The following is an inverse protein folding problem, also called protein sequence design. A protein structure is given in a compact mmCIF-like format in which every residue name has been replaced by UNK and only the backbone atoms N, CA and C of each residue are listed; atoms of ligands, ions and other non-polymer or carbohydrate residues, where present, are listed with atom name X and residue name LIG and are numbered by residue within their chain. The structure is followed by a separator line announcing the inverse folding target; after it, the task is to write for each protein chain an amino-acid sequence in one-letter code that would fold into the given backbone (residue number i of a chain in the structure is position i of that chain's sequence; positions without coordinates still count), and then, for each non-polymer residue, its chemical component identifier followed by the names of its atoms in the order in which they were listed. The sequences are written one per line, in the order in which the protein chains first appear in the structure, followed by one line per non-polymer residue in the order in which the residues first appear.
data_IF_818014044757
#
_entry.id   IF_818014044757
#
_cell.length_a   1.000
_cell.length_b   1.000
_cell.length_c   1.000
_cell.angle_alpha   90.00
_cell.angle_beta   90.00
_cell.angle_gamma   90.00
#
_symmetry.space_group_name_H-M   'P 1'
#
loop_
_entity.id
_entity.type
_entity.pdbx_description
1 polymer ?
#
# COMPACT_ATOMS: atom_id res chain seq x y z
N UNK A 1 -10.02 -27.78 -47.84
CA UNK A 1 -9.59 -27.44 -46.52
C UNK A 1 -8.74 -27.62 -45.97
N UNK A 2 -8.04 -26.06 -45.56
CA UNK A 2 -7.23 -26.18 -44.42
C UNK A 2 -7.84 -24.63 -43.85
N UNK A 3 -8.17 -25.06 -42.41
CA UNK A 3 -8.42 -24.25 -41.79
C UNK A 3 -7.16 -24.19 -40.51
N UNK A 4 -6.64 -23.03 -40.81
CA UNK A 4 -5.26 -22.95 -39.96
C UNK A 4 -5.70 -22.53 -38.91
N UNK A 5 -5.72 -23.44 -37.65
CA UNK A 5 -5.81 -22.98 -36.11
C UNK A 5 -5.22 -21.70 -35.84
N UNK A 6 -5.17 -20.34 -35.56
CA UNK A 6 -4.79 -19.41 -35.30
C UNK A 6 -5.23 -19.39 -33.91
N UNK A 7 -3.72 -20.11 -32.84
CA UNK A 7 -3.60 -20.24 -31.54
C UNK A 7 -3.51 -18.87 -31.11
N UNK A 8 -4.50 -18.59 -30.22
CA UNK A 8 -4.51 -17.36 -29.64
C UNK A 8 -3.44 -17.23 -28.82
N UNK A 9 -2.02 -16.33 -29.22
CA UNK A 9 -1.14 -15.95 -28.61
C UNK A 9 -1.41 -14.77 -28.02
N UNK A 10 -1.34 -15.12 -26.46
CA UNK A 10 -1.24 -14.49 -25.33
C UNK A 10 -0.40 -13.84 -25.29
N UNK A 11 -0.38 -12.40 -25.42
CA UNK A 11 0.66 -11.32 -25.62
C UNK A 11 1.59 -11.49 -24.01
N UNK A 12 2.57 -11.76 -24.07
CA UNK A 12 3.32 -11.61 -22.53
C UNK A 12 4.34 -10.45 -22.72
N UNK A 13 4.10 -9.81 -21.57
CA UNK A 13 5.06 -9.08 -20.99
C UNK A 13 5.87 -9.26 -19.69
N UNK A 14 7.25 -8.64 -19.92
CA UNK A 14 8.48 -9.24 -18.86
C UNK A 14 8.55 -8.13 -17.96
N UNK A 15 8.10 -8.13 -16.49
CA UNK A 15 8.11 -7.00 -15.82
C UNK A 15 9.68 -7.42 -14.65
N UNK A 16 10.11 -6.42 -14.62
CA UNK A 16 11.07 -6.53 -13.15
C UNK A 16 10.54 -6.31 -12.09
N UNK A 17 10.00 -6.84 -11.16
CA UNK A 17 10.29 -6.17 -9.65
C UNK A 17 11.10 -6.18 -8.69
N UNK A 18 11.66 -4.60 -8.37
CA UNK A 18 12.75 -4.80 -7.47
C UNK A 18 11.68 -4.36 -6.04
N UNK A 19 11.88 -5.35 -4.94
CA UNK A 19 11.02 -5.05 -3.64
C UNK A 19 12.46 -4.62 -2.49
N UNK A 20 11.44 -4.15 -1.54
CA UNK A 20 11.70 -3.44 -0.60
C UNK A 20 10.37 -3.60 0.31
N UNK A 21 11.38 -4.12 1.79
CA UNK A 21 10.22 -4.97 2.39
C UNK A 21 10.80 -3.71 3.81
N UNK A 22 9.57 -3.53 4.63
CA UNK A 22 9.63 -2.85 5.26
C UNK A 22 8.73 -3.65 7.13
N UNK A 23 8.99 -3.73 8.05
CA UNK A 23 8.41 -4.19 9.17
C UNK A 23 8.03 -2.41 9.68
N UNK A 24 7.18 -2.32 10.53
CA UNK A 24 6.99 -1.33 11.59
C UNK A 24 5.83 -2.16 12.58
N UNK A 25 5.91 -1.51 13.77
CA UNK A 25 5.12 -1.50 15.12
C UNK A 25 5.36 -0.59 15.58
N UNK A 26 3.85 0.64 16.38
CA UNK A 26 4.36 1.55 17.02
C UNK A 26 4.41 3.02 15.93
N UNK A 27 4.52 2.79 14.81
CA UNK A 27 4.71 3.97 13.81
C UNK A 27 6.52 3.98 13.55
N UNK A 28 7.07 2.93 13.87
CA UNK A 28 8.37 3.38 13.70
C UNK A 28 8.49 1.73 12.90
N UNK A 29 9.60 2.26 11.97
CA UNK A 29 10.32 0.66 11.28
C UNK A 29 10.85 -0.64 12.75
N UNK A 30 11.04 -1.67 12.25
CA UNK A 30 11.75 -2.59 12.96
C UNK A 30 12.41 -3.56 11.98
N UNK A 31 13.00 -2.73 11.14
CA UNK A 31 13.57 -3.72 10.09
C UNK A 31 14.45 -4.78 10.39
N UNK A 32 14.75 -4.74 11.93
CA UNK A 32 15.55 -5.54 12.74
C UNK A 32 15.50 -6.92 12.50
N UNK A 33 13.55 -7.07 12.16
CA UNK A 33 13.05 -8.44 11.85
C UNK A 33 13.42 -8.92 10.28
N UNK A 34 14.09 -8.06 9.85
CA UNK A 34 14.57 -8.69 8.32
C UNK A 34 15.80 -8.76 7.97
N UNK A 35 16.74 -9.07 9.39
CA UNK A 35 17.66 -9.51 9.42
C UNK A 35 17.63 -10.97 8.83
N UNK A 36 18.58 -11.31 7.64
CA UNK A 36 18.90 -12.75 7.35
C UNK A 36 18.90 -13.67 8.55
N UNK A 37 18.81 -14.62 8.73
CA UNK A 37 18.82 -16.22 9.77
C UNK A 37 19.41 -15.59 11.00
N UNK A 38 18.16 -14.44 11.35
CA UNK A 38 17.38 -13.82 12.86
C UNK A 38 16.81 -14.93 13.39
N UNK A 39 16.48 -15.45 14.41
CA UNK A 39 15.48 -16.41 15.07
C UNK A 39 14.72 -15.31 15.99
N UNK A 40 14.25 -13.97 15.51
CA UNK A 40 13.72 -12.81 16.32
C UNK A 40 12.51 -12.64 15.18
N UNK A 41 11.03 -13.39 15.08
CA UNK A 41 10.18 -13.03 13.96
C UNK A 41 9.29 -12.09 14.71
N UNK A 42 9.71 -11.35 15.22
CA UNK A 42 8.43 -10.34 16.40
C UNK A 42 6.97 -11.03 16.27
N UNK A 43 5.67 -10.52 16.32
CA UNK A 43 4.42 -10.95 16.80
C UNK A 43 3.90 -11.80 15.30
N UNK A 44 4.88 -11.09 14.22
CA UNK A 44 4.06 -11.90 13.35
C UNK A 44 4.06 -12.72 12.28
N UNK A 45 5.26 -13.35 13.23
CA UNK A 45 5.64 -15.11 13.30
C UNK A 45 6.53 -15.41 12.24
N UNK A 46 7.45 -16.29 12.23
CA UNK A 46 8.65 -16.80 11.28
C UNK A 46 7.83 -17.09 9.85
N UNK A 47 6.91 -17.60 9.53
CA UNK A 47 5.95 -18.35 8.53
C UNK A 47 6.15 -16.58 7.66
N UNK A 48 5.54 -15.83 8.43
CA UNK A 48 5.78 -14.22 7.28
C UNK A 48 6.91 -13.98 7.22
N UNK A 49 7.06 -13.72 7.62
CA UNK A 49 8.46 -12.53 8.04
C UNK A 49 10.17 -13.54 7.23
N UNK A 50 9.85 -14.54 7.50
CA UNK A 50 11.32 -15.46 6.76
C UNK A 50 10.88 -15.60 4.97
N UNK A 51 9.74 -15.92 4.78
CA UNK A 51 9.63 -15.18 2.96
C UNK A 51 9.89 -13.86 2.72
N UNK A 52 9.63 -13.16 3.46
CA UNK A 52 10.20 -11.93 3.33
C UNK A 52 11.33 -10.66 3.39
N UNK A 53 12.16 -11.59 3.91
CA UNK A 53 13.47 -11.54 4.34
C UNK A 53 14.37 -12.00 2.96
N UNK A 54 13.41 -13.32 2.46
CA UNK A 54 14.47 -13.50 1.28
C UNK A 54 13.93 -12.93 0.54
N UNK A 55 12.72 -12.36 0.11
CA UNK A 55 12.24 -11.17 -1.07
C UNK A 55 13.25 -9.95 -0.69
N UNK A 56 13.50 -9.47 0.28
CA UNK A 56 13.59 -8.28 0.91
C UNK A 56 15.22 -7.62 -0.12
N UNK A 57 15.15 -6.44 -0.55
CA UNK A 57 16.26 -6.16 -1.31
C UNK A 57 16.37 -6.62 -3.02
N UNK A 58 15.32 -7.76 -3.31
CA UNK A 58 15.86 -8.16 -4.54
C UNK A 58 15.00 -7.96 -5.90
N UNK A 59 15.40 -8.03 -6.66
CA UNK A 59 14.58 -7.79 -7.94
C UNK A 59 14.85 -8.70 -9.04
N UNK A 60 13.03 -9.67 -9.17
CA UNK A 60 11.95 -10.35 -9.71
C UNK A 60 11.95 -10.00 -11.06
N UNK A 61 12.12 -11.15 -11.99
CA UNK A 61 11.03 -10.94 -13.23
C UNK A 61 9.83 -11.94 -13.16
N UNK A 62 8.84 -11.34 -13.47
CA UNK A 62 7.60 -12.17 -14.16
C UNK A 62 7.26 -11.92 -15.43
N UNK A 63 7.07 -12.69 -15.97
CA UNK A 63 6.22 -13.31 -17.02
C UNK A 63 4.95 -12.95 -16.79
N UNK A 64 4.19 -11.74 -17.56
CA UNK A 64 2.78 -11.48 -17.13
C UNK A 64 2.09 -11.51 -18.29
N UNK A 65 0.47 -11.81 -18.74
CA UNK A 65 -0.14 -11.46 -19.78
C UNK A 65 -0.61 -9.57 -19.78
N UNK A 66 -0.84 -9.39 -20.75
CA UNK A 66 -0.53 -8.01 -20.72
C UNK A 66 -1.79 -7.23 -20.96
N UNK A 67 -3.20 -7.87 -20.55
CA UNK A 67 -4.51 -7.74 -20.24
C UNK A 67 -4.44 -7.80 -17.73
N UNK A 68 -3.19 -8.27 -17.96
CA UNK A 68 -3.28 -8.96 -15.71
C UNK A 68 -3.91 -7.98 -15.43
N UNK A 69 -4.81 -8.11 -14.54
CA UNK A 69 -5.15 -7.35 -13.74
C UNK A 69 -4.28 -6.98 -12.59
N UNK A 70 -4.72 -5.50 -11.72
CA UNK A 70 -3.49 -5.28 -10.66
C UNK A 70 -4.05 -6.53 -9.87
N UNK A 71 -5.31 -6.75 -9.61
CA UNK A 71 -5.65 -8.03 -8.33
C UNK A 71 -4.53 -9.32 -8.46
N UNK A 72 -4.81 -9.65 -10.00
CA UNK A 72 -3.84 -10.97 -10.09
C UNK A 72 -2.55 -10.74 -10.12
N UNK A 73 -1.98 -9.60 -10.40
CA UNK A 73 -0.79 -9.28 -10.32
C UNK A 73 -0.36 -9.44 -9.12
N UNK A 74 -0.68 -8.90 -8.06
CA UNK A 74 -0.73 -8.87 -6.45
C UNK A 74 -0.86 -10.08 -6.13
N UNK A 75 -1.86 -10.99 -6.65
CA UNK A 75 -1.82 -12.36 -6.66
C UNK A 75 -0.45 -13.28 -6.90
N UNK A 76 -0.42 -12.79 -8.02
CA UNK A 76 1.30 -13.66 -8.14
C UNK A 76 1.90 -13.11 -7.45
N UNK A 77 2.38 -11.83 -6.79
CA UNK A 77 3.30 -11.32 -6.01
C UNK A 77 3.42 -12.06 -4.21
N UNK A 78 1.95 -12.25 -4.06
CA UNK A 78 1.61 -13.40 -3.18
C UNK A 78 2.25 -14.46 -3.12
N UNK A 79 1.99 -14.86 -4.16
CA UNK A 79 2.19 -16.25 -4.65
C UNK A 79 4.03 -16.87 -4.82
N UNK A 80 4.37 -15.66 -4.76
CA UNK A 80 5.84 -16.17 -5.24
C UNK A 80 6.56 -15.69 -3.85
N UNK A 81 6.01 -14.84 -3.36
CA UNK A 81 6.70 -15.00 -1.22
C UNK A 81 6.38 -16.13 -0.52
N UNK A 82 5.10 -16.57 -0.87
CA UNK A 82 4.47 -17.61 -0.33
C UNK A 82 4.10 -18.87 -1.48
N UNK A 83 5.31 -19.44 -1.84
CA UNK A 83 4.82 -20.62 -2.68
C UNK A 83 5.03 -21.81 -1.46
N UNK A 84 4.68 -22.99 -2.59
CA UNK A 84 4.63 -23.77 -1.79
C UNK A 84 5.50 -24.44 -0.97
N UNK A 85 6.86 -23.68 -0.72
CA UNK A 85 7.68 -24.38 0.15
C UNK A 85 8.23 -23.40 1.09
N UNK A 86 7.32 -22.43 0.86
CA UNK A 86 7.05 -21.03 2.14
C UNK A 86 5.81 -21.28 2.73
N UNK A 87 4.98 -22.03 2.57
CA UNK A 87 3.51 -22.13 2.72
C UNK A 87 3.65 -22.74 3.81
N UNK A 88 3.33 -22.64 5.02
CA UNK A 88 3.23 -23.73 6.42
C UNK A 88 1.27 -23.22 6.84
N UNK A 89 0.96 -24.16 7.47
CA UNK A 89 -0.16 -24.16 8.06
C UNK A 89 0.01 -23.01 8.77
N UNK A 90 -1.35 -22.02 9.06
CA UNK A 90 -1.13 -21.12 9.60
C UNK A 90 -1.37 -21.49 11.27
N UNK A 91 -0.77 -20.10 12.28
CA UNK A 91 -1.12 -20.67 13.71
C UNK A 91 -2.22 -20.63 14.30
N UNK A 92 -3.49 -20.84 13.39
CA UNK A 92 -4.59 -20.73 13.92
C UNK A 92 -5.94 -21.98 13.62
N UNK A 93 -5.59 -22.28 12.75
CA UNK A 93 -6.41 -23.15 12.89
C UNK A 93 -5.99 -24.40 11.11
N UNK A 94 -6.37 -25.64 11.41
CA UNK A 94 -5.93 -27.07 10.75
C UNK A 94 -6.68 -26.87 9.47
N UNK A 95 -6.86 -25.90 8.82
CA UNK A 95 -6.91 -25.78 7.73
C UNK A 95 -6.70 -24.49 6.61
N UNK A 96 -6.16 -23.80 6.80
CA UNK A 96 -5.82 -22.15 6.42
C UNK A 96 -4.41 -22.26 6.26
N UNK A 97 -3.41 -21.97 4.92
CA UNK A 97 -2.24 -22.03 4.68
C UNK A 97 -1.48 -20.53 4.86
N UNK A 98 -0.37 -20.10 5.06
CA UNK A 98 0.13 -18.56 5.23
C UNK A 98 -0.15 -17.87 4.24
N UNK A 99 -0.55 -18.48 3.00
CA UNK A 99 -0.87 -18.13 1.91
C UNK A 99 -2.63 -17.20 1.69
N UNK A 100 -3.33 -18.06 2.48
CA UNK A 100 -4.70 -18.27 2.47
C UNK A 100 -5.16 -17.26 3.58
N UNK A 101 -4.26 -16.66 4.82
CA UNK A 101 -4.47 -15.99 6.20
C UNK A 101 -3.40 -14.67 5.18
N UNK A 102 -2.46 -14.46 4.58
CA UNK A 102 -2.42 -13.19 3.84
C UNK A 102 -2.65 -12.94 2.85
N UNK A 103 -3.87 -13.39 2.36
CA UNK A 103 -4.95 -13.01 1.18
C UNK A 103 -5.75 -12.31 2.11
N UNK A 104 -6.65 -13.43 3.38
CA UNK A 104 -7.61 -13.07 3.70
C UNK A 104 -7.57 -11.76 4.82
N UNK A 105 -6.72 -11.42 5.34
CA UNK A 105 -6.30 -10.24 6.22
C UNK A 105 -5.83 -9.32 5.76
N UNK A 106 -5.39 -9.00 4.30
CA UNK A 106 -4.45 -8.13 3.77
C UNK A 106 -2.95 -7.53 4.09
N UNK A 107 -2.30 -8.55 5.32
CA UNK A 107 -1.33 -8.53 5.72
C UNK A 107 -0.14 -7.76 5.01
N UNK A 108 -0.19 -7.79 3.76
CA UNK A 108 0.84 -6.98 2.69
C UNK A 108 0.44 -6.24 2.29
N UNK A 109 0.47 -5.27 2.92
CA UNK A 109 0.59 -3.37 2.17
C UNK A 109 1.69 -3.02 1.39
N UNK A 110 1.62 -3.27 -0.47
CA UNK A 110 1.58 -3.28 -1.11
C UNK A 110 1.80 -1.98 -2.06
N UNK A 111 2.88 -1.58 -2.11
CA UNK A 111 2.78 0.10 -2.94
C UNK A 111 3.81 0.29 -4.26
N UNK A 112 3.69 0.88 -5.18
CA UNK A 112 4.25 1.55 -6.13
C UNK A 112 5.12 1.95 -5.20
N UNK A 113 6.29 1.99 -6.32
CA UNK A 113 7.41 3.61 -5.88
C UNK A 113 7.53 4.52 -7.00
N UNK A 114 7.12 5.64 -6.74
CA UNK A 114 8.33 6.40 -7.86
C UNK A 114 8.40 7.88 -7.45
N UNK A 115 9.26 8.12 -8.00
CA UNK A 115 10.01 9.28 -7.07
C UNK A 115 10.24 9.77 -5.68
N UNK A 116 10.34 8.23 -5.21
CA UNK A 116 10.44 8.53 -3.81
C UNK A 116 8.97 8.37 -2.98
N UNK A 117 7.51 8.83 -3.54
CA UNK A 117 6.28 8.38 -2.94
C UNK A 117 5.91 6.83 -2.98
N UNK A 118 5.26 6.27 -2.28
CA UNK A 118 4.51 5.70 -2.49
C UNK A 118 3.23 5.92 -2.92
N UNK A 119 2.82 4.62 -4.04
CA UNK A 119 1.12 4.38 -4.60
C UNK A 119 0.63 3.64 -4.17
N UNK A 120 -0.65 3.67 -3.71
CA UNK A 120 -1.29 2.05 -2.93
C UNK A 120 -2.79 1.97 -4.48
N UNK A 121 -3.12 0.99 -4.78
CA UNK A 121 -3.73 1.11 -6.27
C UNK A 121 -5.04 0.46 -5.23
N UNK A 122 -5.98 1.64 -5.44
CA UNK A 122 -7.50 1.43 -4.97
C UNK A 122 -8.45 0.71 -5.60
N UNK A 123 -8.39 1.19 -7.09
CA UNK A 123 -9.17 -0.06 -8.27
C UNK A 123 -8.35 -1.05 -8.44
N UNK A 124 -8.07 -2.48 -7.91
CA UNK A 124 -7.55 -2.99 -8.18
C UNK A 124 -8.07 -4.29 -9.74
N UNK A 125 -8.87 -3.91 -10.01
CA UNK A 125 -9.92 -4.15 -11.28
C UNK A 125 -9.37 -3.95 -12.49
N UNK A 126 -8.26 -2.90 -13.01
CA UNK A 126 -7.70 -2.38 -14.00
C UNK A 126 -6.32 -3.32 -14.01
N UNK A 127 -6.05 -3.32 -15.44
CA UNK A 127 -4.77 -3.35 -15.76
C UNK A 127 -3.44 -2.88 -14.81
N UNK A 128 -2.81 -3.66 -15.12
CA UNK A 128 -1.37 -3.49 -14.70
C UNK A 128 -0.81 -2.07 -15.81
N UNK A 129 -0.68 -2.40 -16.42
CA UNK A 129 -0.12 -1.39 -17.69
C UNK A 129 -0.96 -0.27 -17.27
N UNK A 130 -1.99 -0.03 -17.20
CA UNK A 130 -3.07 1.57 -17.10
C UNK A 130 -2.24 1.77 -16.03
N UNK A 131 -1.66 1.26 -15.05
CA UNK A 131 -1.47 2.37 -14.09
C UNK A 131 0.39 2.23 -14.28
N UNK A 132 1.24 1.30 -14.63
CA UNK A 132 2.64 1.47 -14.94
C UNK A 132 2.84 3.04 -16.14
N UNK A 133 2.11 2.96 -17.05
CA UNK A 133 2.13 4.15 -18.01
C UNK A 133 1.53 5.61 -17.09
N UNK A 134 0.45 5.29 -16.75
CA UNK A 134 -0.24 6.75 -15.56
C UNK A 134 1.24 7.06 -14.45
N UNK A 135 1.98 6.10 -13.91
CA UNK A 135 3.16 6.64 -13.41
C UNK A 135 4.63 6.55 -14.08
N UNK A 136 4.25 6.97 -15.26
CA UNK A 136 5.59 6.95 -15.85
C UNK A 136 6.55 5.46 -15.79
N UNK A 137 6.04 4.85 -15.67
CA UNK A 137 6.72 3.33 -15.48
C UNK A 137 7.07 2.89 -16.34
N UNK A 138 8.21 1.80 -16.73
CA UNK A 138 8.44 1.28 -18.27
C UNK A 138 8.39 -0.28 -17.76
N UNK A 139 9.59 -1.15 -17.96
CA UNK A 139 9.63 -2.48 -17.50
C UNK A 139 10.04 -2.85 -15.68
N UNK A 140 10.12 -2.10 -14.99
CA UNK A 140 10.26 -2.01 -13.80
C UNK A 140 9.95 -1.47 -12.71
N UNK A 141 9.22 -2.24 -11.92
CA UNK A 141 8.28 -1.55 -11.41
C UNK A 141 8.84 -1.56 -9.48
N UNK A 142 9.82 -0.50 -9.22
CA UNK A 142 9.50 -0.60 -7.27
C UNK A 142 8.66 -0.80 -6.87
N UNK A 143 8.81 -1.94 -6.12
CA UNK A 143 7.38 -2.13 -4.86
C UNK A 143 8.10 -1.74 -3.33
N UNK A 144 6.98 -1.62 -2.47
CA UNK A 144 7.58 -1.06 -1.35
C UNK A 144 6.33 -2.14 -0.97
N UNK A 145 6.77 -3.44 -0.31
CA UNK A 145 5.76 -4.03 1.16
C UNK A 145 6.04 -3.67 2.76
N UNK A 146 5.04 -3.12 2.72
CA UNK A 146 4.66 -3.04 4.57
C UNK A 146 3.87 -4.36 5.52
N UNK A 147 4.39 -4.21 6.44
CA UNK A 147 3.58 -5.39 7.17
C UNK A 147 3.79 -4.40 8.89
N UNK A 148 2.93 -4.56 9.42
CA UNK A 148 2.91 -3.72 10.51
C UNK A 148 2.96 -4.92 11.81
N UNK A 149 3.48 -4.91 12.53
CA UNK A 149 4.29 -6.16 13.72
C UNK A 149 3.08 -5.75 14.98
N UNK A 150 2.09 -4.79 14.83
CA UNK A 150 1.29 -4.71 15.83
C UNK A 150 -0.10 -4.72 16.03
N UNK A 151 -0.03 -5.81 17.52
CA UNK A 151 -0.98 -6.12 18.10
C UNK A 151 -2.29 -5.58 18.84
N UNK A 152 -3.00 -5.05 17.38
CA UNK A 152 -4.03 -3.60 17.89
C UNK A 152 -3.29 -2.85 17.55
N UNK A 153 -4.18 -1.42 17.00
CA UNK A 153 -3.64 -0.10 16.81
C UNK A 153 -3.22 0.66 18.01
N UNK A 154 -1.69 0.90 17.84
CA UNK A 154 -1.02 2.00 18.83
C UNK A 154 -1.14 3.00 18.10
N UNK A 155 -1.30 4.33 18.64
CA UNK A 155 -1.00 5.68 18.18
C UNK A 155 -0.20 6.49 19.15
N UNK A 156 1.59 6.19 18.69
CA UNK A 156 2.27 6.91 18.95
C UNK A 156 2.46 8.60 19.09
N UNK A 157 2.23 8.88 17.61
CA UNK A 157 1.44 10.30 17.16
C UNK A 157 0.18 10.69 17.62
N UNK A 158 0.06 11.61 17.53
CA UNK A 158 -1.29 12.47 17.58
C UNK A 158 -2.61 11.84 17.49
N UNK A 159 -2.68 10.49 16.64
CA UNK A 159 -4.19 9.47 16.29
C UNK A 159 -4.32 9.84 15.28
N UNK A 160 -3.92 10.68 13.94
CA UNK A 160 -4.89 11.70 12.99
C UNK A 160 -3.96 11.04 11.97
N UNK A 161 -4.77 10.16 10.93
CA UNK A 161 -4.30 9.41 9.91
C UNK A 161 -5.35 10.61 8.76
N UNK A 162 -3.98 10.97 7.96
CA UNK A 162 -4.38 11.74 6.54
C UNK A 162 -4.80 10.87 5.71
N UNK A 163 -5.68 11.14 5.20
CA UNK A 163 -6.21 10.32 3.25
C UNK A 163 -6.77 11.12 2.52
N UNK A 164 -6.83 10.76 1.15
CA UNK A 164 -7.21 11.29 -0.03
C UNK A 164 -8.13 10.46 -0.52
N UNK A 165 -9.12 10.47 -1.03
CA UNK A 165 -10.25 9.23 -1.69
C UNK A 165 -10.31 9.38 -2.86
N UNK A 166 -9.66 8.39 -3.68
CA UNK A 166 -9.98 8.23 -5.45
C UNK A 166 -11.57 8.13 -5.61
N UNK A 167 -11.65 8.47 -6.49
CA UNK A 167 -13.26 9.34 -6.82
C UNK A 167 -13.81 9.75 -5.87
N UNK A 168 -13.78 10.88 -5.58
CA UNK A 168 -15.15 11.90 -5.49
C UNK A 168 -15.41 12.15 -6.49
N UNK A 169 -16.65 11.19 -6.93
CA UNK A 169 -17.09 11.34 -8.33
C UNK A 169 -18.24 12.76 -8.10
N UNK A 170 -17.81 13.35 -9.03
CA UNK A 170 -19.03 15.01 -9.58
C UNK A 170 -18.31 15.84 -9.85
N UNK A 171 -17.65 16.60 -10.23
CA UNK A 171 -17.00 18.27 -10.54
C UNK A 171 -16.25 18.51 -9.41
N UNK A 172 -15.29 19.29 -10.04
CA UNK A 172 -14.16 19.54 -9.41
C UNK A 172 -14.57 20.06 -7.77
N UNK A 173 -14.73 19.93 -6.75
CA UNK A 173 -14.55 20.05 -5.21
C UNK A 173 -13.60 20.44 -4.97
N UNK A 174 -13.80 21.95 -3.95
CA UNK A 174 -12.43 21.78 -3.39
C UNK A 174 -11.28 21.07 -2.72
N UNK A 175 -10.13 21.05 -3.25
CA UNK A 175 -9.05 20.20 -2.65
C UNK A 175 -8.94 20.24 -0.96
N UNK A 176 -9.15 19.20 -0.70
CA UNK A 176 -9.51 18.93 0.77
C UNK A 176 -8.72 17.35 1.08
N UNK A 177 -8.37 17.14 2.51
CA UNK A 177 -8.05 15.96 2.87
C UNK A 177 -8.69 15.34 3.66
N UNK A 178 -9.00 14.30 4.12
CA UNK A 178 -9.33 13.21 4.84
C UNK A 178 -8.94 12.58 6.60
N UNK A 179 -9.55 12.63 7.24
CA UNK A 179 -8.81 12.87 8.31
C UNK A 179 -9.65 11.89 8.94
N UNK A 180 -9.07 10.80 9.53
CA UNK A 180 -9.37 9.22 11.04
C UNK A 180 -8.79 9.67 12.31
N UNK A 181 -9.74 9.95 13.21
CA UNK A 181 -9.04 10.30 14.46
C UNK A 181 -9.07 8.55 15.72
N UNK A 182 -7.81 8.10 15.71
CA UNK A 182 -7.78 7.34 16.23
C UNK A 182 -8.99 5.93 16.46
N UNK A 183 -8.69 5.27 15.44
CA UNK A 183 -10.03 4.44 14.01
C UNK A 183 -11.14 4.75 14.66
N UNK A 184 -11.82 5.69 14.17
CA UNK A 184 -13.58 6.16 14.51
C UNK A 184 -13.60 7.05 15.64
N UNK A 185 -12.97 7.64 16.31
CA UNK A 185 -13.43 8.70 17.67
C UNK A 185 -13.91 9.60 16.87
N UNK A 186 -13.29 10.19 15.73
CA UNK A 186 -14.11 11.33 14.54
C UNK A 186 -13.57 10.97 13.24
N UNK A 187 -14.02 11.46 12.67
CA UNK A 187 -13.65 11.54 11.07
C UNK A 187 -14.09 12.55 10.49
N UNK A 188 -13.54 13.27 9.19
CA UNK A 188 -14.04 14.26 8.54
C UNK A 188 -13.18 14.78 7.38
N UNK A 189 -13.64 16.24 6.69
CA UNK A 189 -12.64 16.84 5.81
C UNK A 189 -12.18 17.84 5.81
N UNK A 190 -10.76 18.57 5.53
CA UNK A 190 -10.32 19.48 5.57
C UNK A 190 -10.19 20.05 4.40
N UNK A 191 -10.09 21.79 4.30
CA UNK A 191 -10.12 22.26 3.18
C UNK A 191 -8.51 22.31 2.62
N UNK A 192 -7.28 21.80 1.66
CA UNK A 192 -6.15 22.45 1.51
C UNK A 192 -6.33 23.78 1.29
N UNK A 193 -6.99 24.43 1.09
CA UNK A 193 -6.71 25.87 0.87
C UNK A 193 -6.81 26.46 2.10
N UNK A 194 -7.90 26.46 3.18
CA UNK A 194 -7.74 27.12 3.98
C UNK A 194 -7.93 26.76 5.63
N UNK A 195 -7.50 25.35 5.39
CA UNK A 195 -7.53 23.95 6.38
C UNK A 195 -8.56 24.17 7.64
N UNK A 196 -9.73 24.85 7.00
CA UNK A 196 -11.17 24.82 7.83
C UNK A 196 -11.74 23.36 7.60
N UNK A 197 -12.25 22.68 8.23
CA UNK A 197 -13.24 21.70 8.22
C UNK A 197 -14.39 21.76 7.01
N UNK A 198 -14.41 21.00 6.31
CA UNK A 198 -15.62 21.14 5.65
C UNK A 198 -16.75 19.74 6.13
N UNK A 199 -16.20 19.19 6.16
CA UNK A 199 -17.65 17.51 6.71
C UNK A 199 -16.58 17.53 7.88
N UNK A 200 -17.29 16.35 8.58
CA UNK A 200 -17.10 15.60 9.94
C UNK A 200 -17.77 16.02 11.09
N UNK A 201 -17.73 14.66 12.36
CA UNK A 201 -17.90 14.95 13.54
C UNK A 201 -17.22 14.52 14.34
N UNK A 202 -17.14 14.94 16.08
CA UNK A 202 -16.61 14.30 16.67
C UNK A 202 -14.87 14.49 16.52
N UNK A 203 -14.68 15.90 15.97
CA UNK A 203 -13.22 15.78 15.95
C UNK A 203 -13.25 17.45 17.11
N UNK A 204 -12.12 17.01 18.39
CA UNK A 204 -11.97 17.70 19.47
C UNK A 204 -11.02 19.10 18.66
N UNK A 205 -11.40 20.06 19.19
CA UNK A 205 -11.05 21.06 19.65
C UNK A 205 -9.12 21.17 19.19
N UNK A 206 -8.48 20.40 19.75
CA UNK A 206 -7.11 20.29 19.86
C UNK A 206 -6.55 19.55 18.36
N UNK A 207 -7.15 18.64 18.09
CA UNK A 207 -6.98 17.67 17.13
C UNK A 207 -7.32 18.51 15.64
N UNK A 208 -8.45 19.42 15.80
CA UNK A 208 -8.75 20.57 14.77
C UNK A 208 -7.11 21.05 14.62
N UNK A 209 -6.68 21.73 15.73
CA UNK A 209 -5.55 23.10 15.90
C UNK A 209 -4.36 21.72 15.40
N UNK A 210 -3.76 20.75 15.55
CA UNK A 210 -2.96 20.11 15.13
C UNK A 210 -2.99 19.65 13.39
N UNK A 211 -4.24 19.14 12.98
CA UNK A 211 -4.63 19.13 11.98
C UNK A 211 -4.38 20.60 10.99
N UNK A 212 -4.98 21.37 11.30
CA UNK A 212 -4.86 23.00 10.72
C UNK A 212 -2.88 23.03 10.78
N UNK A 213 -2.50 23.06 11.80
CA UNK A 213 -0.99 23.12 11.81
C UNK A 213 -0.48 21.99 10.70
N UNK A 214 -0.50 21.21 10.48
CA UNK A 214 -0.01 19.75 9.62
C UNK A 214 -0.20 20.44 7.91
N UNK A 215 -1.77 20.58 7.89
CA UNK A 215 -2.50 21.44 6.39
C UNK A 215 -1.22 22.40 5.60
N UNK A 216 -1.28 23.37 6.89
CA UNK A 216 -0.47 24.83 6.61
C UNK A 216 0.60 24.77 6.31
N UNK A 217 1.58 23.60 7.15
CA UNK A 217 3.04 23.21 6.80
C UNK A 217 3.17 22.76 5.44
N UNK A 218 2.33 21.97 5.31
CA UNK A 218 2.41 20.50 3.93
C UNK A 218 1.71 21.28 2.58
N UNK A 219 0.84 22.32 3.05
CA UNK A 219 -0.17 22.64 2.15
C UNK A 219 0.36 22.48 0.40
N UNK A 220 1.91 23.11 -0.19
CA UNK A 220 1.83 22.50 -0.87
C UNK A 220 2.20 21.67 -1.49
N UNK A 221 2.71 20.38 -0.81
CA UNK A 221 2.73 18.54 -0.87
C UNK A 221 1.20 18.43 -1.17
N UNK A 222 0.29 18.57 -0.13
CA UNK A 222 -0.68 17.92 -0.14
C UNK A 222 -1.57 18.39 -1.27
N UNK A 223 -1.37 19.82 -1.94
CA UNK A 223 -1.94 20.20 -3.34
C UNK A 223 -0.99 19.39 -4.26
N UNK A 224 -0.08 19.29 -4.29
CA UNK A 224 0.70 18.37 -5.59
C UNK A 224 -0.02 16.98 -4.95
N UNK A 225 -0.36 16.11 -4.01
CA UNK A 225 -0.79 14.61 -4.46
C UNK A 225 -1.93 14.64 -4.51
N UNK A 226 -3.10 15.98 -3.95
CA UNK A 226 -4.39 16.02 -4.83
C UNK A 226 -4.32 15.91 -6.09
N UNK A 227 -3.44 16.11 -6.66
CA UNK A 227 -3.31 16.53 -8.15
C UNK A 227 -2.58 15.07 -9.07
N UNK A 228 -2.07 14.16 -8.10
CA UNK A 228 -1.50 13.01 -8.24
C UNK A 228 -2.42 11.91 -8.44
N UNK A 229 -3.31 12.15 -7.62
CA UNK A 229 -4.68 11.14 -6.63
C UNK A 229 -5.58 11.05 -7.91
N UNK A 230 -5.59 10.18 -8.35
CA UNK A 230 -6.40 10.20 -9.38
C UNK A 230 -6.66 8.89 -9.66
N UNK A 231 -7.95 8.31 -10.47
CA UNK A 231 -8.05 7.29 -10.84
C UNK A 231 -8.43 5.66 -10.41
N UNK A 232 -8.11 5.81 -9.10
CA UNK A 232 -8.06 4.39 -8.55
C UNK A 232 -6.42 4.50 -7.65
N UNK A 233 -5.09 5.43 -8.33
CA UNK A 233 -4.38 5.60 -6.96
C UNK A 233 -4.61 5.99 -6.01
N UNK A 234 -4.10 5.89 -4.59
CA UNK A 234 -3.86 7.01 -3.68
C UNK A 234 -2.08 7.25 -3.28
N UNK A 235 -1.87 8.00 -2.64
CA UNK A 235 -0.65 8.38 -2.22
C UNK A 235 -0.37 8.08 -0.68
N UNK A 236 0.53 7.29 -0.18
CA UNK A 236 0.55 7.38 1.14
C UNK A 236 0.83 8.66 1.94
N UNK A 237 0.07 9.52 2.47
CA UNK A 237 0.50 10.49 3.05
C UNK A 237 0.67 10.36 4.33
N UNK A 238 0.92 8.98 5.31
CA UNK A 238 1.70 8.93 6.22
C UNK A 238 2.83 8.94 5.90
N UNK A 239 3.48 8.08 4.67
CA UNK A 239 5.06 8.27 4.24
C UNK A 239 5.66 9.90 4.00
N UNK A 240 4.84 10.52 3.57
CA UNK A 240 5.05 11.78 3.28
C UNK A 240 5.07 12.82 4.19
N UNK A 241 4.64 12.93 5.03
CA UNK A 241 4.67 13.45 6.86
C UNK A 241 5.01 13.06 7.28
N UNK A 242 6.02 11.83 7.36
CA UNK A 242 6.72 11.03 8.07
C UNK A 242 6.31 10.67 9.55
N UNK A 243 4.66 10.20 9.33
CA UNK A 243 3.92 9.80 10.31
C UNK A 243 4.97 8.05 10.62
N UNK A 244 5.15 7.60 9.52
CA UNK A 244 6.37 6.20 9.49
C UNK A 244 7.77 6.70 10.00
N UNK A 245 8.34 6.80 11.11
CA UNK A 245 9.60 7.04 11.51
C UNK A 245 10.49 6.05 10.49
N UNK A 246 11.15 6.80 9.45
CA UNK A 246 12.61 5.50 9.38
C UNK A 246 13.71 5.87 9.81
#
# INVERSE_FOLDING_TARGET
MKRAMQGSGVLLMKITVNFTVHIYAEERLCDELLIPHSENYGIVGEEIIEPLRIINNRSIMFEVENSVSIKEFYQLIRRHIYSEKNNRMDMYGEEQTTLDFVEEYDVLEIYFLKNGSRYSIVDKSKNLEFYMQKLGISNTIDIQILVSSDAGAVFEDHGIRFYINSREGKRHNEPHVHVDIRQGEGSGSFSLKTAEQLTGSKIRKKDQKIIKEIIENNQKDFLIYWNEHTDGLDVDLNQALGLIHY
#
